data_IF_513205134472
#
_entry.id   IF_513205134472
#
_cell.length_a   1.000
_cell.length_b   1.000
_cell.length_c   1.000
_cell.angle_alpha   90.00
_cell.angle_beta   90.00
_cell.angle_gamma   90.00
#
_symmetry.space_group_name_H-M   'P 1'
#
loop_
_entity.id
_entity.type
_entity.pdbx_description
1 polymer ?
#
# COMPACT_ATOMS: atom_id res chain seq x y z
N UNK A 1 36.16 2.95 32.49
CA UNK A 1 35.16 3.12 33.29
C UNK A 1 33.90 3.09 32.23
N UNK A 2 32.86 2.85 33.08
CA UNK A 2 31.46 1.75 32.83
C UNK A 2 30.67 2.62 32.00
N UNK A 3 30.17 2.71 30.87
CA UNK A 3 29.31 2.95 30.07
C UNK A 3 27.95 2.84 30.89
N UNK A 4 27.39 3.70 31.70
CA UNK A 4 26.35 3.76 32.20
C UNK A 4 25.49 3.58 30.68
N UNK A 5 24.84 2.26 30.31
CA UNK A 5 23.82 2.12 29.05
C UNK A 5 23.05 2.75 29.70
N UNK A 6 22.55 3.59 29.00
CA UNK A 6 20.98 4.48 28.53
C UNK A 6 19.93 3.55 29.00
N UNK A 7 18.77 3.93 29.66
CA UNK A 7 17.83 3.07 30.21
C UNK A 7 17.09 3.13 28.72
N UNK A 8 16.22 1.95 28.24
CA UNK A 8 14.89 2.38 27.31
C UNK A 8 14.24 3.67 26.93
N UNK A 9 14.03 4.56 28.08
CA UNK A 9 13.02 5.74 27.98
C UNK A 9 14.36 7.36 27.20
N UNK A 10 15.52 7.00 27.90
CA UNK A 10 16.53 7.88 27.72
C UNK A 10 16.92 7.89 26.00
N UNK A 11 16.98 6.64 26.02
CA UNK A 11 17.38 6.34 24.23
C UNK A 11 16.19 6.62 23.96
N UNK A 12 15.13 6.52 23.87
CA UNK A 12 14.21 7.44 23.26
C UNK A 12 13.98 8.92 22.96
N UNK A 13 14.12 9.35 24.08
CA UNK A 13 14.28 10.87 24.50
C UNK A 13 15.70 11.34 23.82
N UNK A 14 16.43 10.53 23.57
CA UNK A 14 17.98 11.05 22.96
C UNK A 14 17.70 11.01 21.42
N UNK A 15 16.91 9.66 20.95
CA UNK A 15 17.01 9.44 19.70
C UNK A 15 15.76 10.81 19.27
N UNK A 16 14.51 10.72 19.53
CA UNK A 16 13.93 12.11 19.23
C UNK A 16 14.20 13.52 19.18
N UNK A 17 15.50 13.50 19.90
CA UNK A 17 16.04 15.11 20.36
C UNK A 17 16.85 15.27 18.88
N UNK A 18 17.86 14.13 18.32
CA UNK A 18 18.41 14.23 17.37
C UNK A 18 17.85 14.60 16.41
N UNK A 19 16.22 13.96 16.07
CA UNK A 19 15.92 13.62 14.99
C UNK A 19 15.09 15.29 15.22
N UNK A 20 14.89 15.82 16.16
CA UNK A 20 13.88 17.27 16.31
C UNK A 20 15.12 18.15 15.71
N UNK A 21 16.19 18.35 16.26
CA UNK A 21 17.75 19.38 15.73
C UNK A 21 17.69 18.81 14.24
N UNK A 22 17.62 18.00 13.64
CA UNK A 22 17.43 17.56 12.18
C UNK A 22 16.66 18.36 11.75
N UNK A 23 15.40 18.02 12.32
CA UNK A 23 14.05 18.68 11.44
C UNK A 23 14.09 20.42 11.75
N UNK A 24 14.71 20.77 12.41
CA UNK A 24 15.48 21.85 13.05
C UNK A 24 16.33 23.19 11.76
N UNK A 25 16.93 21.67 11.10
CA UNK A 25 18.04 22.42 9.94
C UNK A 25 19.27 22.02 10.51
N UNK A 26 19.34 21.57 11.35
CA UNK A 26 21.04 21.26 11.90
C UNK A 26 21.75 20.59 11.24
N UNK A 27 23.27 20.84 10.92
CA UNK A 27 23.91 19.41 9.58
C UNK A 27 23.97 18.09 10.50
N UNK A 28 24.03 17.49 9.23
CA UNK A 28 23.78 16.19 9.13
C UNK A 28 24.95 15.54 9.70
N UNK A 29 26.09 16.21 9.63
CA UNK A 29 27.37 15.20 9.77
C UNK A 29 27.35 15.45 11.73
N UNK A 30 26.88 16.63 12.18
CA UNK A 30 27.04 16.90 13.42
C UNK A 30 26.31 16.07 14.15
N UNK A 31 24.88 15.99 13.66
CA UNK A 31 23.92 14.79 14.13
C UNK A 31 24.57 13.35 13.85
N UNK A 32 25.02 13.06 13.05
CA UNK A 32 25.70 11.53 13.06
C UNK A 32 26.66 11.14 14.12
N UNK A 33 27.29 12.73 14.27
CA UNK A 33 28.65 12.37 15.17
C UNK A 33 28.22 12.10 16.45
N UNK A 34 27.00 13.24 17.07
CA UNK A 34 26.40 12.48 18.40
C UNK A 34 25.75 11.18 18.17
N UNK A 35 25.37 11.00 17.01
CA UNK A 35 24.43 9.33 17.12
C UNK A 35 25.29 8.45 17.76
N UNK A 36 26.51 9.04 16.76
CA UNK A 36 27.71 7.58 17.09
C UNK A 36 28.07 7.23 18.13
N UNK A 37 27.99 8.53 19.23
CA UNK A 37 28.51 8.67 20.38
C UNK A 37 27.52 7.82 21.51
N UNK A 38 25.71 7.41 21.46
CA UNK A 38 24.86 7.53 22.16
C UNK A 38 24.36 6.03 21.80
N UNK A 39 24.23 5.70 20.29
CA UNK A 39 23.71 4.60 19.61
C UNK A 39 24.55 3.94 19.28
N UNK A 40 24.80 2.42 19.88
CA UNK A 40 25.80 1.11 18.98
C UNK A 40 25.01 0.70 17.92
N UNK A 41 23.46 0.61 18.23
CA UNK A 41 22.59 0.14 17.22
C UNK A 41 21.15 0.43 17.50
N UNK A 42 20.52 0.89 16.58
CA UNK A 42 18.81 0.99 16.80
C UNK A 42 17.91 -0.24 16.33
N UNK A 43 17.09 -0.71 17.05
CA UNK A 43 16.54 -1.40 16.56
C UNK A 43 14.79 -1.06 16.13
N UNK A 44 14.34 -1.60 15.33
CA UNK A 44 13.33 -1.48 14.21
C UNK A 44 11.98 -0.77 14.87
N UNK A 45 12.17 -1.43 16.20
CA UNK A 45 10.74 -0.72 17.02
C UNK A 45 11.14 0.95 18.13
N UNK A 46 12.56 0.96 18.17
CA UNK A 46 13.05 2.19 18.55
C UNK A 46 12.58 3.41 17.38
N UNK A 47 12.91 2.99 16.07
CA UNK A 47 12.71 3.62 14.68
C UNK A 47 10.98 3.91 14.98
N UNK A 48 10.10 2.98 15.42
CA UNK A 48 8.68 3.40 14.64
C UNK A 48 8.47 4.38 16.21
N UNK A 49 8.44 4.02 17.50
CA UNK A 49 8.36 4.80 18.60
C UNK A 49 8.77 6.21 18.31
N UNK A 50 9.98 6.35 18.06
CA UNK A 50 10.69 7.55 17.70
C UNK A 50 9.61 8.50 16.37
N UNK A 51 9.15 7.88 15.54
CA UNK A 51 8.39 8.41 14.49
C UNK A 51 7.07 8.82 14.70
N UNK A 52 6.52 7.91 15.59
CA UNK A 52 5.06 8.45 16.49
C UNK A 52 5.22 9.28 17.42
N UNK A 53 6.52 9.74 17.79
CA UNK A 53 6.58 10.50 19.20
C UNK A 53 6.70 11.66 18.31
N UNK A 54 7.22 11.50 17.10
CA UNK A 54 7.42 12.98 16.18
C UNK A 54 6.26 13.31 15.67
N UNK A 55 5.16 12.68 15.32
CA UNK A 55 3.82 12.72 15.14
C UNK A 55 3.03 13.72 16.17
N UNK A 56 2.78 13.22 17.11
CA UNK A 56 2.49 13.56 17.96
C UNK A 56 3.12 15.03 18.81
N UNK A 57 4.22 15.48 18.43
CA UNK A 57 4.54 16.59 18.64
C UNK A 57 4.31 17.72 17.93
N UNK A 58 3.52 17.33 16.50
CA UNK A 58 2.90 18.10 15.54
C UNK A 58 3.67 18.17 14.41
N UNK A 59 4.88 17.43 14.29
CA UNK A 59 6.05 17.05 13.03
C UNK A 59 5.16 16.12 11.85
N UNK A 60 4.61 16.94 10.79
CA UNK A 60 3.86 16.02 10.00
C UNK A 60 4.49 14.82 8.95
N UNK A 61 3.70 14.36 8.89
CA UNK A 61 4.19 13.38 7.97
C UNK A 61 4.98 13.35 6.85
N UNK A 62 4.70 14.52 5.76
CA UNK A 62 5.40 15.46 5.09
C UNK A 62 6.80 15.57 5.06
N UNK A 63 7.07 16.29 6.73
CA UNK A 63 8.48 16.86 7.43
C UNK A 63 9.26 15.24 7.44
N UNK A 64 8.80 14.14 8.12
CA UNK A 64 9.07 13.12 8.57
C UNK A 64 9.84 12.01 6.67
N UNK A 65 8.90 12.49 5.90
CA UNK A 65 9.19 12.00 4.25
C UNK A 65 10.08 12.54 4.13
N UNK A 66 10.26 14.09 4.09
CA UNK A 66 11.57 14.15 3.53
C UNK A 66 12.69 14.55 3.87
N UNK A 67 12.92 14.38 5.46
CA UNK A 67 14.13 13.51 6.21
C UNK A 67 14.28 12.10 6.22
N UNK A 68 13.07 11.35 5.85
CA UNK A 68 13.55 9.51 5.39
C UNK A 68 14.90 9.22 5.37
N UNK A 69 15.09 10.07 4.36
CA UNK A 69 16.61 9.57 3.24
C UNK A 69 18.35 9.97 4.60
N UNK A 70 17.83 11.25 4.95
CA UNK A 70 18.79 11.03 5.83
C UNK A 70 18.46 10.68 7.25
N UNK A 71 17.58 10.02 7.94
CA UNK A 71 17.03 9.26 9.03
C UNK A 71 17.49 7.94 8.73
N UNK A 72 17.54 7.39 7.12
CA UNK A 72 17.52 5.94 6.94
C UNK A 72 19.46 5.88 6.95
N UNK A 73 20.19 7.11 6.38
CA UNK A 73 21.23 7.34 6.42
C UNK A 73 22.17 7.36 7.70
N UNK A 74 21.28 7.91 8.48
CA UNK A 74 22.13 8.19 9.93
C UNK A 74 21.46 6.83 10.64
N UNK A 75 20.90 5.99 10.69
CA UNK A 75 20.75 4.57 10.97
C UNK A 75 21.05 3.45 10.21
N UNK A 76 21.50 3.47 9.07
CA UNK A 76 21.74 2.19 8.04
C UNK A 76 23.04 1.41 8.54
N UNK A 77 23.96 2.05 9.48
CA UNK A 77 25.11 1.55 10.18
C UNK A 77 24.81 0.82 11.05
N UNK A 78 23.89 1.28 12.10
CA UNK A 78 23.51 1.09 12.97
C UNK A 78 22.05 0.05 13.15
N UNK A 79 21.16 -0.25 12.61
CA UNK A 79 19.94 -0.68 12.48
C UNK A 79 20.31 -2.17 12.86
N UNK A 80 20.06 -3.10 14.15
CA UNK A 80 20.00 -4.05 14.15
C UNK A 80 19.42 -5.19 13.32
N UNK A 81 20.35 -5.89 12.36
CA UNK A 81 19.75 -7.15 11.73
C UNK A 81 18.71 -8.30 12.67
N UNK A 82 17.77 -8.02 12.54
CA UNK A 82 17.07 -9.63 13.21
C UNK A 82 17.65 -10.22 12.74
N UNK A 83 16.98 -11.15 13.94
CA UNK A 83 17.89 -12.48 13.74
C UNK A 83 16.73 -13.56 12.82
N UNK A 84 17.26 -14.16 11.56
CA UNK A 84 16.54 -14.59 10.77
C UNK A 84 15.46 -15.73 11.43
N UNK A 85 14.23 -15.62 11.18
CA UNK A 85 13.30 -17.12 12.22
C UNK A 85 12.90 -17.87 11.03
N UNK A 86 13.18 -19.05 11.38
CA UNK A 86 13.59 -20.02 10.22
C UNK A 86 12.42 -20.44 8.98
N UNK A 87 11.15 -19.76 9.79
CA UNK A 87 9.88 -19.72 8.68
C UNK A 87 9.84 -18.64 7.42
N UNK A 88 11.22 -17.57 8.05
CA UNK A 88 11.10 -16.21 6.78
C UNK A 88 11.69 -17.26 5.71
N UNK A 89 12.44 -18.08 5.56
CA UNK A 89 13.17 -18.64 4.54
C UNK A 89 12.60 -19.70 3.65
N UNK A 90 11.36 -20.08 4.13
CA UNK A 90 10.24 -21.16 3.25
C UNK A 90 10.09 -20.38 2.27
N UNK A 91 10.18 -21.44 1.09
CA UNK A 91 9.11 -20.98 -0.36
C UNK A 91 7.84 -20.54 -0.44
N UNK A 92 7.57 -19.33 -0.37
CA UNK A 92 6.61 -19.00 -0.49
C UNK A 92 6.70 -17.99 0.58
N UNK A 93 6.72 -18.29 1.62
CA UNK A 93 6.16 -17.15 2.55
C UNK A 93 6.72 -16.12 2.17
N UNK A 94 5.98 -15.06 2.88
CA UNK A 94 5.76 -13.54 2.29
C UNK A 94 7.00 -12.93 2.35
N UNK A 95 7.80 -13.16 3.35
CA UNK A 95 9.00 -12.45 4.28
C UNK A 95 10.44 -12.71 2.67
N UNK A 96 10.05 -14.10 2.80
CA UNK A 96 10.91 -14.40 1.23
C UNK A 96 10.48 -14.11 0.01
N UNK A 97 8.98 -13.94 -0.30
CA UNK A 97 8.84 -13.54 -1.83
C UNK A 97 9.18 -11.78 -1.90
N UNK A 98 9.12 -10.88 -0.74
CA UNK A 98 9.64 -9.57 -0.74
C UNK A 98 11.04 -9.03 -0.87
N UNK A 99 12.08 -10.43 -0.13
CA UNK A 99 13.49 -10.81 -0.58
C UNK A 99 13.93 -11.12 -2.37
N UNK A 100 13.47 -12.06 -2.61
CA UNK A 100 13.51 -12.32 -3.72
C UNK A 100 13.30 -11.74 -4.86
N UNK A 101 11.61 -11.02 -4.58
CA UNK A 101 11.57 -9.73 -5.64
C UNK A 101 12.36 -8.51 -5.77
N UNK A 102 13.07 -8.18 -4.50
CA UNK A 102 14.31 -7.08 -4.16
C UNK A 102 15.61 -7.57 -5.07
N UNK A 103 15.67 -8.79 -4.92
CA UNK A 103 17.02 -9.04 -5.34
C UNK A 103 17.10 -8.83 -7.24
N UNK A 104 15.64 -9.23 -7.33
CA UNK A 104 15.09 -9.38 -9.13
C UNK A 104 15.30 -7.93 -9.31
N UNK A 105 14.90 -7.14 -8.52
CA UNK A 105 14.69 -5.55 -8.90
C UNK A 105 16.28 -5.22 -8.65
N UNK A 106 17.14 -4.86 -8.14
CA UNK A 106 18.36 -4.97 -8.24
C UNK A 106 19.14 -5.35 -9.30
N UNK A 107 18.90 -6.81 -9.86
CA UNK A 107 19.23 -7.27 -11.00
C UNK A 107 18.35 -6.99 -12.33
N UNK A 108 17.64 -6.44 -12.49
CA UNK A 108 16.82 -5.55 -12.84
C UNK A 108 17.68 -4.34 -13.60
N UNK A 109 17.50 -3.47 -12.53
CA UNK A 109 18.14 -2.44 -12.31
C UNK A 109 19.63 -1.89 -12.86
N UNK A 110 20.57 -3.27 -12.52
CA UNK A 110 21.78 -3.00 -12.69
C UNK A 110 22.08 -3.54 -14.34
N UNK A 111 21.16 -4.44 -14.84
CA UNK A 111 21.07 -4.63 -16.39
C UNK A 111 20.65 -3.46 -16.86
N UNK A 112 19.50 -2.77 -17.05
CA UNK A 112 19.13 -1.39 -17.46
C UNK A 112 19.77 -0.50 -17.34
N UNK A 113 20.88 -0.31 -16.26
CA UNK A 113 22.13 1.09 -16.49
C UNK A 113 23.42 0.57 -17.30
N UNK A 114 23.54 -0.62 -17.39
CA UNK A 114 24.32 -0.83 -18.56
C UNK A 114 24.27 -1.17 -20.00
N UNK A 115 23.03 -1.39 -20.21
CA UNK A 115 22.46 -1.64 -21.62
C UNK A 115 22.14 0.23 -21.73
N UNK A 116 21.83 1.22 -21.01
CA UNK A 116 21.38 2.20 -21.10
C UNK A 116 22.69 2.51 -21.46
N UNK A 117 23.45 2.56 -20.68
CA UNK A 117 25.29 3.41 -21.12
C UNK A 117 25.30 2.59 -22.38
N UNK A 118 25.23 1.65 -22.48
CA UNK A 118 25.88 1.19 -24.22
C UNK A 118 24.94 1.60 -25.32
N UNK A 119 23.92 1.55 -25.02
CA UNK A 119 22.45 2.67 -26.09
C UNK A 119 22.86 4.12 -26.23
N UNK A 120 22.95 5.00 -25.25
CA UNK A 120 22.97 6.34 -25.13
C UNK A 120 24.22 6.44 -26.41
N UNK A 121 25.35 5.51 -26.41
CA UNK A 121 26.95 5.42 -26.93
C UNK A 121 26.45 5.49 -28.54
N UNK A 122 26.03 4.08 -28.74
CA UNK A 122 26.21 3.68 -29.93
C UNK A 122 24.32 3.88 -30.55
N UNK A 123 23.43 4.34 -29.99
CA UNK A 123 22.36 4.01 -30.63
C UNK A 123 21.55 2.62 -31.16
N UNK A 124 22.24 1.57 -30.85
CA UNK A 124 21.94 0.22 -31.58
C UNK A 124 20.40 -0.45 -31.10
N UNK A 125 19.65 -0.98 -32.22
CA UNK A 125 18.42 -1.23 -32.37
C UNK A 125 17.85 -2.60 -31.50
N UNK A 126 19.21 -3.58 -30.66
CA UNK A 126 18.89 -4.54 -30.38
C UNK A 126 19.07 -4.17 -29.14
N UNK A 127 20.29 -3.26 -28.56
CA UNK A 127 20.16 -2.61 -27.16
C UNK A 127 18.67 -1.91 -26.69
N UNK A 128 17.93 -0.80 -27.64
CA UNK A 128 17.01 -0.71 -27.40
C UNK A 128 15.56 -1.62 -26.81
N UNK A 129 15.52 -2.73 -27.96
CA UNK A 129 14.41 -3.58 -27.93
C UNK A 129 15.04 -4.43 -26.69
N UNK A 130 16.43 -4.74 -26.06
CA UNK A 130 16.88 -5.38 -24.75
C UNK A 130 16.76 -4.72 -23.50
N UNK A 131 16.89 -3.09 -23.85
CA UNK A 131 15.77 -1.80 -22.89
C UNK A 131 14.83 -2.04 -22.25
N UNK A 132 13.97 -1.68 -23.71
CA UNK A 132 12.10 -2.20 -23.55
C UNK A 132 12.06 -3.54 -22.80
N UNK A 133 12.28 -4.31 -23.17
CA UNK A 133 12.01 -5.91 -22.23
C UNK A 133 12.58 -5.80 -20.71
N UNK A 134 13.23 -4.88 -20.20
CA UNK A 134 13.91 -4.44 -19.06
C UNK A 134 12.97 -3.82 -18.37
N UNK A 135 13.02 -2.67 -19.07
CA UNK A 135 11.98 -1.52 -18.41
C UNK A 135 10.58 -2.44 -18.40
N UNK A 136 10.03 -3.33 -19.39
CA UNK A 136 9.04 -3.62 -18.94
C UNK A 136 8.76 -4.72 -17.59
N UNK A 137 9.87 -5.37 -17.60
CA UNK A 137 10.18 -6.14 -16.72
C UNK A 137 10.25 -5.17 -14.85
N UNK A 138 10.94 -4.30 -14.94
CA UNK A 138 10.88 -3.32 -13.99
C UNK A 138 9.53 -2.62 -13.82
N UNK A 139 8.63 -2.18 -14.71
CA UNK A 139 7.27 -2.37 -14.25
C UNK A 139 6.69 -2.82 -13.41
N UNK A 140 7.22 -4.13 -13.12
CA UNK A 140 6.11 -5.30 -12.58
C UNK A 140 6.90 -4.70 -10.98
N UNK A 141 7.28 -3.69 -10.45
CA UNK A 141 7.75 -3.23 -9.30
C UNK A 141 6.55 -2.67 -8.48
N UNK A 142 5.40 -2.36 -9.06
CA UNK A 142 4.32 -1.81 -8.80
C UNK A 142 3.54 -2.73 -7.94
N UNK A 143 3.60 -4.08 -8.69
CA UNK A 143 2.98 -5.19 -8.10
C UNK A 143 3.31 -5.37 -6.43
N UNK A 144 4.95 -5.24 -6.50
CA UNK A 144 5.53 -5.22 -4.82
C UNK A 144 4.90 -4.16 -3.94
N UNK A 145 4.85 -3.20 -4.76
CA UNK A 145 4.35 -1.83 -4.00
C UNK A 145 3.12 -1.94 -3.20
N UNK A 146 2.06 -2.21 -4.63
CA UNK A 146 0.74 -2.90 -4.20
C UNK A 146 0.31 -3.91 -3.38
N UNK A 147 0.57 -4.76 -3.19
CA UNK A 147 1.17 -5.95 -1.48
C UNK A 147 1.42 -5.42 -0.74
N UNK A 148 2.39 -4.29 -0.37
CA UNK A 148 2.94 -3.76 0.64
C UNK A 148 1.33 -2.78 1.28
N UNK A 149 1.45 -1.92 0.26
CA UNK A 149 0.10 -0.96 0.80
C UNK A 149 -1.07 -1.82 0.72
N UNK A 150 -1.36 -2.59 0.33
CA UNK A 150 -2.73 -3.16 0.58
C UNK A 150 -3.19 -4.95 1.28
N UNK A 151 -2.15 -5.07 0.76
CA UNK A 151 -1.21 -6.30 2.32
C UNK A 151 -0.87 -6.42 3.28
N UNK A 152 0.19 -5.77 3.34
CA UNK A 152 1.08 -5.64 4.56
C UNK A 152 0.31 -4.55 5.82
N UNK A 153 0.54 -3.31 4.96
CA UNK A 153 -0.12 -2.31 5.99
C UNK A 153 -1.39 -2.33 6.50
N UNK A 154 -1.91 -3.22 6.12
CA UNK A 154 -3.12 -3.15 7.08
C UNK A 154 -3.41 -3.64 8.06
N UNK A 155 -2.11 -5.15 8.21
CA UNK A 155 -2.18 -5.75 8.94
C UNK A 155 -0.89 -4.96 10.07
N UNK A 156 -0.15 -3.91 9.89
CA UNK A 156 0.71 -3.06 10.55
C UNK A 156 -0.15 -2.18 11.26
N UNK A 157 -1.03 -1.38 10.40
CA UNK A 157 -2.13 -0.92 11.25
C UNK A 157 -3.08 -1.41 12.29
N UNK A 158 -3.46 -2.64 11.95
CA UNK A 158 -3.98 -3.90 12.76
C UNK A 158 -3.15 -4.10 14.50
N UNK A 159 -1.96 -3.61 14.39
CA UNK A 159 -1.25 -4.07 15.01
C UNK A 159 -0.63 -2.58 15.94
N UNK A 160 -1.27 -1.75 15.93
CA UNK A 160 -0.65 0.23 16.33
C UNK A 160 0.42 0.71 15.29
N UNK A 161 0.93 -0.38 14.29
CA UNK A 161 2.10 0.25 13.45
C UNK A 161 1.28 1.16 12.52
N UNK A 162 1.03 2.63 12.91
CA UNK A 162 0.59 3.27 11.77
C UNK A 162 1.53 4.48 11.31
N UNK A 163 2.64 5.12 11.59
CA UNK A 163 3.80 5.93 10.77
C UNK A 163 3.85 5.36 10.09
N UNK A 164 5.42 4.15 10.12
CA UNK A 164 5.53 3.67 8.45
C UNK A 164 5.13 3.51 7.50
N UNK A 165 3.96 2.46 7.38
CA UNK A 165 3.30 2.66 6.57
C UNK A 165 2.79 3.68 5.64
N UNK A 166 2.28 4.95 6.61
CA UNK A 166 1.93 5.81 5.25
C UNK A 166 3.11 6.90 5.44
N UNK A 167 4.01 6.63 6.11
CA UNK A 167 5.65 7.59 5.22
C UNK A 167 5.81 6.51 3.95
N UNK A 168 5.85 5.18 4.01
CA UNK A 168 6.90 4.35 2.94
C UNK A 168 5.55 4.46 1.67
N UNK A 169 4.25 4.80 1.96
CA UNK A 169 3.20 4.99 1.08
C UNK A 169 3.60 6.17 0.12
N UNK A 170 4.07 6.81 1.11
CA UNK A 170 4.53 8.34 0.86
C UNK A 170 5.54 8.64 -0.33
N UNK A 171 6.53 7.92 -0.31
CA UNK A 171 7.51 7.62 -0.61
C UNK A 171 7.72 6.68 -2.00
N UNK A 172 6.87 5.79 -1.91
CA UNK A 172 6.16 5.09 -2.92
C UNK A 172 5.72 5.59 -4.04
N UNK A 173 4.42 6.43 -3.69
CA UNK A 173 3.59 7.70 -4.88
C UNK A 173 5.48 8.42 -5.52
N UNK A 174 5.84 9.04 -4.81
CA UNK A 174 7.25 9.63 -5.29
C UNK A 174 7.91 8.99 -6.14
N UNK A 175 7.97 7.81 -5.66
CA UNK A 175 9.18 6.64 -6.39
C UNK A 175 8.71 6.75 -8.06
N UNK A 176 6.95 6.54 -8.02
CA UNK A 176 6.15 6.27 -8.97
C UNK A 176 6.33 7.34 -9.87
N UNK A 177 6.55 8.51 -9.51
CA UNK A 177 6.52 10.26 -10.59
C UNK A 177 8.24 10.01 -10.93
N UNK A 178 9.11 10.13 -9.97
CA UNK A 178 10.36 10.08 -10.35
C UNK A 178 10.54 8.56 -11.69
N UNK A 179 9.92 7.65 -11.47
CA UNK A 179 10.40 6.63 -12.41
C UNK A 179 9.20 7.10 -13.55
N UNK A 180 8.37 7.31 -13.55
CA UNK A 180 7.41 8.02 -14.79
C UNK A 180 8.40 8.83 -15.65
N UNK A 181 8.84 9.66 -14.94
CA UNK A 181 9.74 10.96 -15.74
C UNK A 181 10.74 10.10 -16.05
N UNK A 182 11.33 9.21 -15.75
CA UNK A 182 12.57 8.71 -16.86
C UNK A 182 11.63 7.59 -17.79
N UNK A 183 10.57 7.16 -17.56
CA UNK A 183 9.95 6.60 -18.92
C UNK A 183 9.63 7.53 -20.03
N UNK A 184 9.01 8.52 -19.63
CA UNK A 184 9.05 9.95 -20.20
C UNK A 184 10.34 10.47 -21.38
N UNK A 185 11.31 10.18 -20.69
CA UNK A 185 12.86 10.75 -20.70
C UNK A 185 13.13 9.64 -21.64
N UNK A 186 12.76 8.25 -21.37
CA UNK A 186 13.24 7.12 -22.33
C UNK A 186 12.30 7.03 -23.74
N UNK A 187 10.92 7.68 -23.43
CA UNK A 187 10.21 7.56 -24.54
C UNK A 187 10.29 7.73 -25.63
N UNK A 188 10.95 9.72 -24.87
CA UNK A 188 11.20 10.94 -25.64
C UNK A 188 12.46 10.97 -26.46
N UNK A 189 13.40 10.32 -26.16
CA UNK A 189 15.11 10.02 -26.40
C UNK A 189 15.63 11.00 -25.83
N UNK A 190 15.21 11.64 -24.53
CA UNK A 190 16.19 13.04 -24.40
C UNK A 190 17.57 12.76 -24.05
N UNK A 191 18.18 13.93 -24.10
CA UNK A 191 19.77 13.70 -23.77
C UNK A 191 19.89 13.33 -21.95
N UNK A 192 18.94 13.74 -21.60
CA UNK A 192 18.78 13.36 -19.94
C UNK A 192 18.34 12.14 -19.50
N UNK A 193 18.22 11.09 -20.32
CA UNK A 193 17.34 9.99 -19.91
C UNK A 193 18.27 9.12 -19.13
N UNK A 194 19.48 9.07 -19.12
CA UNK A 194 20.81 8.58 -17.98
C UNK A 194 20.56 9.40 -16.86
N UNK A 195 20.64 9.77 -16.37
CA UNK A 195 20.03 11.07 -15.28
C UNK A 195 18.61 11.00 -14.76
N UNK A 196 18.17 10.91 -15.76
CA UNK A 196 16.79 10.28 -15.00
C UNK A 196 16.71 9.05 -14.22
N UNK A 197 17.50 8.01 -15.11
CA UNK A 197 17.59 7.09 -15.02
C UNK A 197 17.95 6.47 -13.45
N UNK A 198 19.15 7.09 -13.17
CA UNK A 198 20.61 6.75 -12.06
C UNK A 198 19.24 7.38 -11.03
N UNK A 199 18.51 8.76 -10.80
CA UNK A 199 17.63 9.21 -9.95
C UNK A 199 16.69 7.99 -9.56
N UNK A 200 16.01 7.56 -10.40
CA UNK A 200 15.36 6.25 -10.21
C UNK A 200 15.88 5.34 -9.95
N UNK A 201 16.90 4.98 -10.24
CA UNK A 201 17.21 3.31 -9.47
C UNK A 201 17.93 4.38 -8.53
N UNK A 202 18.68 4.85 -7.90
CA UNK A 202 19.02 5.72 -6.31
C UNK A 202 17.30 5.37 -5.29
N UNK A 203 16.60 5.96 -5.65
CA UNK A 203 15.15 5.83 -4.79
C UNK A 203 14.49 3.94 -4.78
N UNK A 204 14.89 3.36 -6.06
CA UNK A 204 14.28 1.98 -5.90
C UNK A 204 14.97 1.45 -4.75
N UNK A 205 16.43 1.33 -4.96
CA UNK A 205 17.61 0.84 -4.15
C UNK A 205 17.13 1.70 -2.47
N UNK A 206 17.36 2.64 -2.21
CA UNK A 206 16.97 3.05 -1.13
C UNK A 206 15.87 3.25 -0.45
N UNK A 207 14.66 2.48 -1.11
CA UNK A 207 13.18 1.86 -0.57
C UNK A 207 13.64 0.46 -0.15
N UNK A 208 14.59 -0.47 -1.10
CA UNK A 208 14.70 -1.82 -1.07
C UNK A 208 15.41 -1.92 0.44
N UNK A 209 16.32 -1.14 0.49
CA UNK A 209 17.24 -0.56 1.63
C UNK A 209 16.02 -0.78 2.96
N UNK A 210 15.45 -0.01 3.10
CA UNK A 210 14.49 -0.06 4.29
C UNK A 210 13.30 -0.37 3.86
N UNK A 211 13.10 -1.53 3.32
CA UNK A 211 12.68 -2.96 3.84
C UNK A 211 13.37 -3.48 4.24
N UNK A 212 14.30 -4.11 3.75
CA UNK A 212 15.04 -5.44 4.10
C UNK A 212 15.53 -4.93 5.63
N UNK A 213 16.11 -3.77 6.10
CA UNK A 213 16.92 -3.54 7.13
C UNK A 213 15.69 -2.67 8.33
N UNK A 214 14.43 -2.05 8.09
CA UNK A 214 13.65 -1.83 8.63
C UNK A 214 12.17 -2.13 8.84
N UNK A 215 11.35 -2.47 7.48
CA UNK A 215 10.50 -3.06 7.63
C UNK A 215 10.46 -4.53 7.96
N UNK A 216 10.97 -5.06 7.44
CA UNK A 216 10.80 -6.50 7.27
C UNK A 216 11.14 -6.95 9.09
N UNK A 217 12.11 -6.50 9.45
CA UNK A 217 12.46 -6.60 10.94
C UNK A 217 11.50 -6.17 11.91
N UNK A 218 11.18 -4.96 11.60
CA UNK A 218 9.76 -4.46 12.58
C UNK A 218 8.25 -5.68 12.24
N UNK A 219 8.46 -6.06 11.29
CA UNK A 219 7.11 -7.02 11.11
C UNK A 219 7.13 -8.17 11.44
N UNK A 220 8.70 -8.48 11.64
CA UNK A 220 9.04 -9.95 12.01
C UNK A 220 8.30 -9.78 13.70
N UNK A 221 9.07 -8.94 14.09
CA UNK A 221 8.79 -8.55 15.85
C UNK A 221 7.56 -8.28 15.78
N UNK A 222 6.31 -8.18 15.52
CA UNK A 222 4.70 -7.69 15.49
C UNK A 222 4.00 -8.72 14.90
N UNK A 223 4.51 -9.39 14.00
CA UNK A 223 3.38 -10.10 13.16
C UNK A 223 3.52 -11.64 14.01
N UNK A 224 2.34 -12.65 14.20
CA UNK A 224 2.17 -13.69 14.06
C UNK A 224 1.58 -14.77 13.13
N UNK A 225 1.56 -16.02 13.21
CA UNK A 225 1.61 -16.98 12.21
C UNK A 225 0.37 -16.43 11.15
N UNK A 226 -0.28 -16.28 11.73
CA UNK A 226 -1.80 -15.62 11.15
C UNK A 226 -2.07 -14.10 10.44
N UNK A 227 -1.17 -14.10 10.79
CA UNK A 227 -0.94 -11.75 9.78
C UNK A 227 -0.29 -12.87 8.64
N UNK A 228 1.42 -13.41 8.86
CA UNK A 228 1.68 -14.16 7.57
C UNK A 228 0.82 -14.64 6.65
N UNK A 229 -0.18 -15.37 7.22
CA UNK A 229 -1.17 -16.44 6.67
C UNK A 229 -2.45 -15.48 6.00
N UNK A 230 -2.75 -14.17 6.62
CA UNK A 230 -3.61 -13.32 5.77
C UNK A 230 -3.02 -12.67 4.60
N UNK A 231 -1.59 -12.08 4.64
CA UNK A 231 -0.19 -11.60 3.60
C UNK A 231 -0.60 -12.51 3.01
N UNK A 232 0.16 -13.33 2.87
CA UNK A 232 -0.26 -14.93 1.89
C UNK A 232 -1.50 -14.64 0.98
N UNK A 233 -2.69 -15.20 1.43
CA UNK A 233 -3.48 -15.08 1.22
C UNK A 233 -4.35 -14.13 -0.25
N UNK A 234 -3.85 -12.88 0.43
CA UNK A 234 -3.86 -11.37 -0.19
C UNK A 234 -2.87 -11.65 -1.28
N UNK A 235 -2.34 -11.94 -1.20
CA UNK A 235 -1.10 -11.41 -2.34
C UNK A 235 -1.26 -12.09 -4.08
N UNK A 236 -2.13 -12.89 -4.05
CA UNK A 236 -2.31 -13.24 -5.71
C UNK A 236 -2.91 -12.48 -6.11
N UNK A 237 -3.72 -11.51 -5.21
CA UNK A 237 -4.41 -10.42 -5.68
C UNK A 237 -3.99 -9.40 -6.52
N UNK A 238 -2.10 -9.18 -6.21
CA UNK A 238 -1.68 -7.95 -6.81
C UNK A 238 -0.44 -8.37 -7.90
N UNK A 239 -0.73 -9.94 -8.01
CA UNK A 239 0.38 -10.48 -8.56
C UNK A 239 2.19 -10.58 -7.95
N UNK A 240 3.01 -10.81 -8.90
CA UNK A 240 4.54 -10.73 -7.92
C UNK A 240 5.16 -9.76 -9.12
N UNK A 241 6.29 -9.35 -8.54
CA UNK A 241 7.56 -8.63 -8.95
C UNK A 241 8.65 -9.72 -9.86
N UNK A 242 8.70 -9.43 -11.05
CA UNK A 242 9.78 -10.08 -11.55
C UNK A 242 9.81 -11.75 -11.70
N UNK A 243 9.63 -12.14 -10.16
CA UNK A 243 9.72 -13.39 -10.20
C UNK A 243 8.76 -13.82 -9.26
N UNK A 244 7.98 -15.10 -9.57
CA UNK A 244 6.75 -15.96 -8.60
C UNK A 244 7.43 -16.88 -8.22
N UNK A 245 6.98 -17.48 -6.63
CA UNK A 245 7.49 -18.21 -5.73
C UNK A 245 7.10 -20.01 -6.19
N UNK A 246 7.83 -20.97 -6.10
CA UNK A 246 7.42 -22.47 -6.67
C UNK A 246 6.67 -22.33 -5.88
N UNK A 247 6.36 -22.13 -4.86
CA UNK A 247 5.17 -22.97 -4.12
C UNK A 247 4.52 -22.08 -3.25
N UNK A 248 2.89 -22.34 -3.14
CA UNK A 248 2.44 -21.37 -2.18
C UNK A 248 2.68 -21.38 -0.65
N UNK A 249 3.38 -20.74 0.31
CA UNK A 249 3.13 -21.26 1.84
C UNK A 249 2.02 -21.22 2.41
N UNK A 250 1.94 -22.34 3.16
CA UNK A 250 0.80 -22.90 3.63
C UNK A 250 1.16 -23.04 4.97
N UNK A 251 0.70 -22.66 6.21
CA UNK A 251 0.54 -23.13 7.68
C UNK A 251 0.28 -24.72 7.61
N UNK A 252 1.29 -25.02 8.39
CA UNK A 252 0.94 -26.74 8.97
C UNK A 252 0.04 -25.93 9.83
N UNK A 253 -1.39 -25.93 10.10
CA UNK A 253 -2.44 -26.78 10.74
C UNK A 253 -2.40 -27.87 11.76
N UNK A 254 -1.48 -28.10 12.91
CA UNK A 254 -2.13 -29.15 13.62
C UNK A 254 -3.32 -29.09 13.99
N UNK A 255 -4.14 -30.38 14.17
CA UNK A 255 -5.54 -30.14 14.10
C UNK A 255 -5.70 -29.77 15.42
N UNK A 256 -5.80 -28.73 16.14
CA UNK A 256 -6.23 -28.24 17.26
C UNK A 256 -7.84 -28.78 17.88
N UNK A 257 -8.32 -29.76 18.45
CA UNK A 257 -9.33 -29.81 19.32
C UNK A 257 -10.32 -28.39 18.53
N UNK A 258 -11.08 -29.20 17.88
CA UNK A 258 -12.72 -28.68 17.52
C UNK A 258 -12.95 -27.53 18.28
N UNK A 259 -12.38 -25.78 18.16
CA UNK A 259 -13.39 -24.86 18.21
C UNK A 259 -14.53 -24.53 16.91
N UNK A 260 -15.94 -25.69 17.37
CA UNK A 260 -16.55 -25.72 16.37
C UNK A 260 -16.91 -24.02 15.93
N UNK A 261 -16.72 -23.68 14.67
CA UNK A 261 -17.51 -22.41 14.36
C UNK A 261 -18.91 -22.74 14.63
N UNK A 262 -19.39 -22.33 15.36
CA UNK A 262 -21.14 -21.98 15.47
C UNK A 262 -20.97 -21.51 13.93
N UNK A 263 -21.06 -22.04 13.09
CA UNK A 263 -22.39 -21.60 11.63
C UNK A 263 -22.96 -21.61 12.32
N UNK A 264 -23.29 -20.18 12.29
CA UNK A 264 -24.80 -18.96 12.49
C UNK A 264 -25.34 -19.61 11.37
N UNK A 265 -25.89 -20.36 11.54
CA UNK A 265 -26.98 -20.92 10.47
C UNK A 265 -28.46 -20.38 11.24
N UNK A 266 -28.25 -19.12 10.70
CA UNK A 266 -29.31 -18.23 10.90
C UNK A 266 -29.98 -18.36 9.67
N UNK A 267 -31.21 -19.88 9.76
CA UNK A 267 -31.77 -20.09 8.15
C UNK A 267 -33.48 -19.29 8.23
N UNK A 268 -33.28 -17.32 9.03
CA UNK A 268 -34.32 -17.06 9.03
C UNK A 268 -33.91 -15.89 7.67
N UNK A 269 -35.15 -15.32 7.02
CA UNK A 269 -34.97 -14.39 5.85
C UNK A 269 -35.07 -13.34 6.87
N UNK A 270 -34.04 -11.73 6.19
CA UNK A 270 -34.21 -10.74 7.26
C UNK A 270 -35.17 -9.81 6.18
N UNK A 271 -36.04 -9.09 6.85
CA UNK A 271 -37.24 -8.52 6.71
C UNK A 271 -36.52 -7.44 6.13
N UNK A 272 -36.87 -6.65 4.81
CA UNK A 272 -36.38 -5.59 4.09
C UNK A 272 -37.75 -4.66 3.45
N UNK A 273 -37.52 -3.42 3.51
CA UNK A 273 -38.40 -3.07 3.04
C UNK A 273 -40.23 -3.02 2.27
N UNK A 274 -39.61 -4.00 1.20
CA UNK A 274 -40.53 -4.18 0.20
C UNK A 274 -40.13 -6.10 0.15
N UNK A 275 -39.75 -6.79 1.07
CA UNK A 275 -39.97 -8.43 1.01
C UNK A 275 -38.54 -8.74 2.18
N UNK A 276 -38.56 -10.06 1.67
CA UNK A 276 -37.44 -10.93 2.86
C UNK A 276 -36.38 -11.20 1.76
N UNK A 277 -34.93 -11.64 2.27
CA UNK A 277 -33.92 -12.19 2.03
C UNK A 277 -33.17 -13.06 2.63
N UNK A 278 -32.44 -14.34 2.26
CA UNK A 278 -31.83 -14.73 3.06
C UNK A 278 -30.57 -14.26 3.25
N UNK A 279 -29.58 -14.23 3.96
CA UNK A 279 -27.87 -13.91 4.25
C UNK A 279 -26.92 -13.94 2.59
N UNK A 280 -27.38 -15.42 2.61
CA UNK A 280 -27.13 -15.78 0.82
C UNK A 280 -27.56 -14.78 0.03
N UNK A 281 -28.99 -15.31 0.12
CA UNK A 281 -29.26 -14.23 -1.23
C UNK A 281 -28.94 -12.87 -1.25
N UNK A 282 -28.84 -12.15 -0.39
CA UNK A 282 -28.06 -10.72 -0.21
C UNK A 282 -26.83 -10.46 -0.71
N UNK A 283 -26.31 -11.66 -0.21
CA UNK A 283 -24.45 -11.53 -0.41
C UNK A 283 -24.21 -11.91 -2.18
N UNK A 284 -25.32 -12.80 -2.45
CA UNK A 284 -25.20 -13.25 -4.06
C UNK A 284 -25.59 -12.05 -5.01
N UNK A 285 -26.85 -11.13 -4.58
CA UNK A 285 -27.58 -10.02 -5.30
C UNK A 285 -26.13 -9.29 -5.16
N UNK A 286 -25.70 -8.81 -4.34
CA UNK A 286 -24.52 -7.76 -3.96
C UNK A 286 -23.77 -7.92 -5.33
N UNK A 287 -23.35 -9.32 -4.95
CA UNK A 287 -21.78 -9.51 -6.05
C UNK A 287 -22.45 -9.71 -7.47
N UNK A 288 -23.53 -9.81 -7.96
CA UNK A 288 -23.98 -9.71 -8.97
C UNK A 288 -24.13 -8.27 -9.90
N UNK A 289 -24.29 -7.01 -8.72
CA UNK A 289 -24.34 -6.20 -9.38
C UNK A 289 -23.48 -5.74 -10.29
N UNK A 290 -23.41 -5.07 -11.06
CA UNK A 290 -22.25 -4.87 -12.52
C UNK A 290 -21.63 -3.53 -11.81
N UNK A 291 -21.52 -3.31 -10.76
CA UNK A 291 -20.86 -2.10 -9.93
C UNK A 291 -19.81 -2.37 -8.89
N UNK A 292 -18.71 -1.91 -8.81
CA UNK A 292 -18.02 -2.06 -7.19
C UNK A 292 -18.66 -1.74 -6.10
N UNK A 293 -18.91 -2.05 -4.78
CA UNK A 293 -19.76 -1.20 -3.63
C UNK A 293 -18.51 -1.54 -2.57
N UNK A 294 -18.75 -0.25 -1.99
CA UNK A 294 -18.12 -0.14 -0.93
C UNK A 294 -19.04 0.50 0.21
N UNK A 295 -19.17 0.08 1.46
CA UNK A 295 -20.09 0.28 2.35
C UNK A 295 -18.82 1.13 3.46
N UNK A 296 -18.69 2.45 4.10
CA UNK A 296 -17.99 3.17 5.28
C UNK A 296 -19.31 3.20 6.31
N UNK A 297 -18.74 3.25 7.68
CA UNK A 297 -19.81 3.79 8.67
C UNK A 297 -19.92 5.03 9.07
N UNK A 298 -20.61 5.55 10.41
CA UNK A 298 -20.60 7.07 10.62
C UNK A 298 -19.12 6.72 10.79
N UNK A 299 -18.52 6.40 11.74
CA UNK A 299 -17.36 6.18 12.14
C UNK A 299 -15.83 6.21 11.38
N UNK A 300 -16.58 5.82 9.77
CA UNK A 300 -15.23 5.88 8.93
C UNK A 300 -14.92 4.58 8.49
N UNK A 301 -15.21 3.68 8.83
CA UNK A 301 -14.58 2.23 9.16
C UNK A 301 -15.25 1.36 7.89
N UNK A 302 -14.51 0.76 7.31
CA UNK A 302 -14.84 -0.02 6.00
C UNK A 302 -15.20 -0.97 7.08
N UNK A 303 -16.91 -1.28 6.29
CA UNK A 303 -17.54 -2.56 7.26
C UNK A 303 -17.43 -3.37 5.71
N UNK A 304 -17.97 -3.08 4.19
CA UNK A 304 -18.65 -4.32 3.42
C UNK A 304 -17.87 -3.80 1.76
N UNK A 305 -17.61 -4.27 1.18
CA UNK A 305 -17.46 -4.31 -0.08
C UNK A 305 -17.81 -5.28 -0.73
N UNK A 306 -18.80 -5.55 -2.18
CA UNK A 306 -18.96 -6.49 -2.61
C UNK A 306 -17.96 -7.43 -3.55
N UNK A 307 -17.64 -8.66 -3.67
CA UNK A 307 -16.74 -9.40 -3.94
C UNK A 307 -16.56 -9.34 -5.90
N UNK A 308 -18.11 -8.80 -6.45
CA UNK A 308 -18.27 -8.53 -7.91
C UNK A 308 -18.68 -10.00 -8.61
N UNK A 309 -18.83 -9.54 -9.94
CA UNK A 309 -19.02 -10.68 -10.72
C UNK A 309 -18.09 -11.48 -11.46
N UNK A 310 -16.60 -11.35 -10.89
CA UNK A 310 -15.65 -11.77 -11.84
C UNK A 310 -14.92 -11.21 -12.85
N UNK A 311 -15.78 -9.70 -12.77
CA UNK A 311 -15.07 -8.86 -13.49
C UNK A 311 -14.20 -8.45 -12.81
N UNK A 312 -12.49 -7.82 -14.01
CA UNK A 312 -11.42 -6.74 -13.30
C UNK A 312 -12.03 -5.92 -12.66
N UNK A 313 -11.60 -5.44 -11.43
CA UNK A 313 -12.41 -4.91 -10.60
C UNK A 313 -11.47 -3.44 -10.68
N UNK A 314 -11.94 -2.36 -10.84
CA UNK A 314 -11.93 -0.97 -10.70
C UNK A 314 -10.49 -0.77 -9.85
N UNK A 315 -11.41 -0.80 -9.07
CA UNK A 315 -10.37 -0.58 -7.45
C UNK A 315 -10.14 -1.87 -6.44
N UNK A 316 -9.02 -1.82 -6.57
CA UNK A 316 -8.41 -3.47 -5.73
C UNK A 316 -8.95 -3.49 -4.50
N UNK A 317 -9.36 -4.32 -3.70
CA UNK A 317 -9.60 -4.23 -2.33
C UNK A 317 -9.55 -5.70 -1.79
N UNK A 318 -8.76 -5.91 -0.60
CA UNK A 318 -8.46 -7.27 0.09
C UNK A 318 -9.54 -7.53 1.58
N UNK A 319 -9.80 -8.40 2.42
CA UNK A 319 -10.68 -8.63 3.31
C UNK A 319 -9.79 -7.94 4.40
N UNK A 320 -8.66 -7.59 4.07
CA UNK A 320 -7.67 -6.70 4.75
C UNK A 320 -8.17 -4.93 4.84
N UNK A 321 -8.67 -4.55 4.00
CA UNK A 321 -9.64 -3.17 4.53
C UNK A 321 -10.91 -3.41 5.10
N UNK A 322 -11.45 -4.64 5.50
CA UNK A 322 -12.28 -4.17 6.38
C UNK A 322 -12.10 -4.35 7.95
N UNK A 323 -12.53 -3.42 8.42
CA UNK A 323 -12.10 -2.51 10.02
C UNK A 323 -11.42 -1.84 9.92
N UNK A 324 -11.19 -1.52 8.62
CA UNK A 324 -9.83 -0.16 8.19
C UNK A 324 -10.31 1.38 8.30
N UNK A 325 -9.78 1.93 8.92
CA UNK A 325 -10.20 3.68 8.89
C UNK A 325 -10.04 3.97 7.06
N UNK A 326 -11.24 4.50 6.32
CA UNK A 326 -11.56 4.88 5.34
C UNK A 326 -10.12 5.51 4.57
N UNK A 327 -9.76 6.37 5.54
CA UNK A 327 -8.54 7.32 4.88
C UNK A 327 -7.17 6.90 5.02
N UNK A 328 -7.14 5.83 5.56
CA UNK A 328 -6.05 4.75 5.55
C UNK A 328 -6.22 3.48 4.59
N UNK A 329 -6.86 3.71 3.40
CA UNK A 329 -6.89 3.20 2.51
C UNK A 329 -6.95 3.93 1.03
N UNK A 330 -6.28 5.43 0.89
CA UNK A 330 -5.68 6.38 0.61
C UNK A 330 -4.82 7.06 0.55
N UNK A 331 -4.05 6.65 -0.66
CA UNK A 331 -2.40 7.97 -0.41
C UNK A 331 -2.38 8.93 0.22
N UNK A 332 -1.51 9.16 1.46
CA UNK A 332 -1.65 10.51 1.83
C UNK A 332 -2.06 11.58 1.45
N UNK A 333 -1.37 11.98 0.29
CA UNK A 333 -1.67 12.99 -1.19
C UNK A 333 -3.40 13.38 -1.16
N UNK A 334 -4.33 12.02 -0.80
CA UNK A 334 -5.78 12.75 -0.77
C UNK A 334 -6.44 12.43 0.21
N UNK A 335 -5.89 12.42 1.28
CA UNK A 335 -6.27 12.25 3.02
C UNK A 335 -7.12 13.63 3.36
N UNK A 336 -6.69 14.94 2.76
CA UNK A 336 -7.33 16.28 3.05
C UNK A 336 -8.89 16.00 2.13
N UNK A 337 -8.79 15.69 0.85
CA UNK A 337 -10.22 15.73 0.28
C UNK A 337 -10.92 14.83 0.32
N UNK A 338 -10.23 13.46 0.94
CA UNK A 338 -11.60 12.15 1.45
C UNK A 338 -11.59 12.86 3.15
N UNK A 339 -11.08 13.55 3.74
CA UNK A 339 -11.80 13.65 5.26
C UNK A 339 -12.86 14.89 4.74
N UNK A 340 -12.67 15.79 3.77
CA UNK A 340 -13.61 16.74 3.37
C UNK A 340 -14.64 16.03 3.07
N UNK A 341 -14.53 15.73 1.44
CA UNK A 341 -16.02 15.00 1.25
C UNK A 341 -16.57 14.37 2.30
N UNK A 342 -16.16 13.05 3.01
CA UNK A 342 -16.79 12.30 4.65
C UNK A 342 -18.08 13.36 5.86
N UNK A 343 -16.94 15.04 5.68
CA UNK A 343 -17.49 15.72 6.27
C UNK A 343 -18.78 16.59 5.93
N UNK A 344 -18.76 16.85 4.59
CA UNK A 344 -19.85 17.42 3.68
C UNK A 344 -21.10 16.33 4.12
N UNK A 345 -20.94 15.15 3.32
CA UNK A 345 -21.85 14.30 3.60
C UNK A 345 -22.50 13.67 4.81
N UNK A 346 -21.18 13.97 6.05
CA UNK A 346 -21.54 13.29 7.34
C UNK A 346 -22.54 15.08 7.89
N UNK A 347 -22.16 15.77 7.36
CA UNK A 347 -22.95 17.07 8.04
C UNK A 347 -24.23 17.28 7.56
N UNK A 348 -24.53 17.08 6.00
CA UNK A 348 -25.82 16.92 5.10
C UNK A 348 -25.31 18.04 3.96
N UNK A 349 -24.36 18.43 4.16
CA UNK A 349 -23.70 19.74 2.86
C UNK A 349 -23.57 19.77 1.60
N UNK A 350 -23.62 18.31 1.08
CA UNK A 350 -24.02 17.12 0.23
C UNK A 350 -24.44 16.12 0.22
N UNK A 351 -25.40 15.32 -0.15
CA UNK A 351 -25.98 14.25 -0.38
C UNK A 351 -25.17 12.99 -0.97
N UNK A 352 -24.51 13.79 -1.78
CA UNK A 352 -23.73 12.82 -3.00
C UNK A 352 -22.69 13.50 -3.64
N UNK A 353 -21.57 12.87 -4.03
CA UNK A 353 -20.56 13.37 -4.83
C UNK A 353 -20.19 12.50 -5.95
N UNK A 354 -19.50 13.11 -7.30
CA UNK A 354 -19.73 12.48 -8.24
C UNK A 354 -18.25 12.57 -8.79
N UNK A 355 -17.72 11.57 -9.13
CA UNK A 355 -16.74 11.76 -10.26
C UNK A 355 -16.34 11.20 -11.63
N UNK A 356 -15.72 11.68 -12.42
CA UNK A 356 -16.01 10.94 -13.79
C UNK A 356 -14.38 11.17 -14.66
N UNK A 357 -13.68 10.04 -14.81
CA UNK A 357 -12.38 10.26 -15.23
C UNK A 357 -12.61 8.84 -16.32
N UNK A 358 -11.33 8.70 -17.33
CA UNK A 358 -11.00 7.53 -17.75
C UNK A 358 -9.82 6.95 -17.31
N UNK A 359 -9.64 5.29 -17.53
CA UNK A 359 -8.81 5.17 -17.24
C UNK A 359 -8.46 3.94 -18.10
N UNK A 360 -7.43 3.96 -19.10
CA UNK A 360 -7.30 3.27 -20.11
C UNK A 360 -8.41 3.39 -21.35
N UNK A 361 -8.63 2.43 -21.77
CA UNK A 361 -10.14 2.09 -22.22
C UNK A 361 -11.24 2.62 -21.47
N UNK A 362 -11.24 2.14 -20.50
CA UNK A 362 -12.67 2.12 -19.31
C UNK A 362 -12.73 3.56 -19.09
N UNK A 363 -14.24 3.77 -19.09
CA UNK A 363 -15.53 5.53 -18.30
C UNK A 363 -15.43 5.75 -16.90
N UNK A 364 -14.64 5.55 -15.88
CA UNK A 364 -14.78 5.23 -14.46
C UNK A 364 -16.11 6.50 -14.45
N UNK A 365 -17.06 5.72 -13.66
CA UNK A 365 -18.02 7.05 -12.70
C UNK A 365 -18.11 6.21 -11.19
N UNK A 366 -17.88 6.98 -10.24
CA UNK A 366 -17.39 7.29 -8.86
C UNK A 366 -18.61 8.14 -8.09
N UNK A 367 -19.66 7.48 -7.60
CA UNK A 367 -20.38 7.62 -6.42
C UNK A 367 -20.51 7.87 -5.04
N UNK A 368 -20.20 8.48 -4.30
CA UNK A 368 -20.02 8.82 -2.82
C UNK A 368 -21.48 9.44 -2.48
N UNK A 369 -22.30 8.27 -1.92
CA UNK A 369 -23.90 8.95 -1.37
C UNK A 369 -23.53 8.99 0.06
N UNK A 370 -24.30 9.75 0.92
CA UNK A 370 -24.60 9.94 2.34
C UNK A 370 -25.48 8.55 2.59
N UNK A 371 -25.28 7.93 3.12
CA UNK A 371 -26.80 6.43 3.97
C UNK A 371 -27.22 7.69 5.37
N UNK A 372 -28.42 7.01 5.06
CA UNK A 372 -29.49 7.82 6.45
C UNK A 372 -30.52 6.73 6.55
N UNK A 373 -30.38 6.66 7.48
CA UNK A 373 -32.06 5.71 8.41
C UNK A 373 -33.21 6.85 8.24
N UNK A 374 -34.15 6.28 8.51
CA UNK A 374 -35.41 6.31 8.46
C UNK A 374 -35.91 8.21 9.40
N UNK A 375 -34.86 8.32 10.44
CA UNK A 375 -34.91 9.17 11.19
C UNK A 375 -33.83 10.28 10.48
N UNK A 376 -33.17 10.49 9.47
CA UNK A 376 -32.42 11.89 8.70
C UNK A 376 -30.97 10.99 9.48
N UNK A 377 -30.52 10.72 10.32
CA UNK A 377 -29.63 10.18 10.81
C UNK A 377 -28.37 9.43 10.18
N UNK A 378 -27.52 10.22 10.27
CA UNK A 378 -26.17 9.94 9.17
C UNK A 378 -25.43 8.30 9.91
N UNK A 379 -25.87 7.25 8.81
CA UNK A 379 -25.22 5.81 9.08
C UNK A 379 -23.92 5.44 8.19
N UNK A 380 -23.10 5.97 7.34
CA UNK A 380 -22.42 6.15 6.89
C UNK A 380 -22.02 6.46 5.05
N UNK A 381 -21.11 6.45 4.68
CA UNK A 381 -21.14 6.39 2.79
C UNK A 381 -21.02 5.06 2.43
N UNK A 382 -22.19 5.51 1.45
CA UNK A 382 -21.92 3.96 0.08
C UNK A 382 -21.14 4.24 -1.38
N UNK A 383 -19.89 4.29 -1.36
CA UNK A 383 -19.38 4.17 -2.79
C UNK A 383 -19.83 3.19 -3.56
N UNK A 384 -20.09 3.80 -4.84
CA UNK A 384 -20.11 2.64 -5.83
C UNK A 384 -19.33 3.37 -6.91
N UNK A 385 -18.81 2.50 -7.88
CA UNK A 385 -18.33 2.66 -8.87
C UNK A 385 -18.28 1.30 -10.10
N UNK A 386 -18.37 2.21 -11.45
CA UNK A 386 -18.82 1.17 -12.49
C UNK A 386 -17.91 1.88 -13.85
N UNK A 387 -17.70 0.50 -14.86
CA UNK A 387 -16.77 1.51 -16.17
C UNK A 387 -18.83 1.14 -17.21
N UNK A 388 -18.11 3.07 -17.32
CA UNK A 388 -19.83 3.04 -18.45
C UNK A 388 -19.66 2.91 -19.53
N UNK A 389 -18.02 2.90 -19.94
CA UNK A 389 -17.75 2.93 -21.36
C UNK A 389 -18.59 1.72 -22.66
N UNK A 390 -18.86 0.60 -21.70
CA UNK A 390 -19.91 -0.64 -22.48
C UNK A 390 -21.45 -0.05 -22.99
N UNK A 391 -21.80 0.98 -21.73
CA UNK A 391 -23.06 1.25 -22.43
C UNK A 391 -23.71 2.41 -22.77
N UNK A 392 -22.10 3.55 -23.18
CA UNK A 392 -21.71 4.54 -24.00
C UNK A 392 -21.88 3.73 -25.09
N UNK A 393 -21.16 2.77 -25.75
CA UNK A 393 -20.75 2.38 -26.55
C UNK A 393 -21.75 1.72 -27.50
N UNK A 394 -22.98 1.09 -26.56
CA UNK A 394 -23.69 0.19 -27.28
C UNK A 394 -25.14 0.80 -26.93
N UNK A 395 -25.17 2.39 -26.13
CA UNK A 395 -26.22 3.51 -26.87
C UNK A 395 -26.01 4.25 -28.32
N UNK A 396 -24.48 4.58 -28.71
CA UNK A 396 -23.92 5.29 -30.03
C UNK A 396 -24.33 4.34 -31.27
N UNK A 397 -24.04 2.78 -30.80
CA UNK A 397 -23.99 1.45 -31.79
C UNK A 397 -25.38 0.93 -32.63
N UNK A 398 -26.45 0.90 -31.38
CA UNK A 398 -27.55 0.15 -31.33
C UNK A 398 -29.00 1.41 -31.46
N UNK A 399 -29.79 1.53 -32.33
CA UNK A 399 -30.81 2.39 -31.71
C UNK A 399 -31.84 1.31 -31.25
N UNK A 400 -32.48 2.03 -30.25
CA UNK A 400 -32.82 1.87 -28.92
C UNK A 400 -34.26 0.77 -29.83
N UNK A 401 -34.14 -0.38 -29.20
CA UNK A 401 -34.93 -1.17 -29.32
C UNK A 401 -36.06 -0.75 -28.52
N UNK A 402 -37.22 0.06 -29.41
CA UNK A 402 -38.37 0.44 -29.02
C UNK A 402 -39.50 -1.36 -29.40
N UNK A 403 -39.36 -2.09 -28.99
CA UNK A 403 -40.25 -3.21 -28.94
C UNK A 403 -40.05 -4.13 -27.71
N UNK A 404 -40.96 -3.32 -26.36
CA UNK A 404 -41.00 -4.81 -25.44
C UNK A 404 -42.65 -4.28 -25.82
N UNK A 405 -43.49 -5.28 -26.76
CA UNK A 405 -44.62 -6.01 -27.00
C UNK A 405 -45.50 -6.03 -25.62
#
# INVERSE_FOLDING_TARGET
MSNDAMSPLERQEKLKELMLRLHQGEKEEVIQEEFNKHFDSVSPYEIQVMERNLMQEGITYEEIMRLCKIHASLMSAKVEAGEGMPDFEKEGHPVMVLKKENLALRGALDRIERLLQAYVSSKDEELLKGLKRQIGLLDQFENHYLRKEYALFPIMESKGITAPPKVMWGVHDEIREIYKNFKEAFHNQTDDVMEQFLVAKEELLEMIFKEENILIPMVAQAFHVDDWEKMAQDTPQYGYCIVTPEAEWKVEKKPSPIQSKEEIQETGDIPLSTGSLSLEQLDLLLNLLPMELSFVDKDNIVKYYNEGNGEEKIFQRTKSAIGRDVINCHPPKSHAIVTQLFEQLRSGQKEKEEMWFKKEDKMIHVTYHAVRNAQGEYMGVLEYVQNIAPYVKNFESQPLKRELS
#
